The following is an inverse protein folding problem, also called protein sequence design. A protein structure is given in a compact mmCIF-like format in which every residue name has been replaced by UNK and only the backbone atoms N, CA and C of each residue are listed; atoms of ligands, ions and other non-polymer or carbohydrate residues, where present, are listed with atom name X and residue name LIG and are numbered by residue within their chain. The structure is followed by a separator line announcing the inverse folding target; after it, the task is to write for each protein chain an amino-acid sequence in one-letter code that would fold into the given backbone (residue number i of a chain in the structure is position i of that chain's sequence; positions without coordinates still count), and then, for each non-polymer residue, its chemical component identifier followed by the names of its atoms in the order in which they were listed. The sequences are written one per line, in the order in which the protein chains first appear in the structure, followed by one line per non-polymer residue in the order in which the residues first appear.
data_IF_826118355693
#
_entry.id   IF_826118355693
#
_cell.length_a   1.000
_cell.length_b   1.000
_cell.length_c   1.000
_cell.angle_alpha   90.00
_cell.angle_beta   90.00
_cell.angle_gamma   90.00
#
_symmetry.space_group_name_H-M   'P 1'
#
loop_
_entity.id
_entity.type
_entity.pdbx_description
1 polymer ?
#
# COMPACT_ATOMS: atom_id res chain seq x y z
N UNK A 1 6.15 -32.27 -28.93
CA UNK A 1 6.29 -30.58 -29.19
C UNK A 1 5.51 -30.12 -28.17
N UNK A 2 6.39 -29.42 -27.05
CA UNK A 2 5.37 -28.62 -25.87
C UNK A 2 4.78 -27.72 -26.65
N UNK A 3 3.53 -27.33 -25.95
CA UNK A 3 2.94 -26.30 -26.14
C UNK A 3 3.56 -25.12 -25.64
N UNK A 4 4.41 -24.10 -26.15
CA UNK A 4 4.76 -22.85 -25.64
C UNK A 4 3.65 -21.85 -25.06
N UNK A 5 3.45 -22.48 -23.45
CA UNK A 5 1.79 -21.22 -22.86
C UNK A 5 2.19 -20.29 -23.33
N UNK A 6 1.95 -19.50 -24.04
CA UNK A 6 2.57 -17.96 -24.47
C UNK A 6 1.32 -16.94 -22.96
N UNK A 7 2.58 -16.40 -22.42
CA UNK A 7 1.85 -16.03 -20.99
C UNK A 7 1.37 -14.39 -21.66
N UNK A 8 0.31 -14.43 -21.72
CA UNK A 8 -0.13 -13.40 -22.09
C UNK A 8 -0.70 -11.90 -21.01
N UNK A 9 0.32 -10.95 -21.42
CA UNK A 9 0.97 -10.37 -20.45
C UNK A 9 -1.14 -9.07 -20.24
N UNK A 10 -0.86 -8.27 -19.16
CA UNK A 10 -2.29 -7.57 -18.47
C UNK A 10 -2.32 -6.72 -19.84
N UNK A 11 -1.59 -6.21 -20.45
CA UNK A 11 -1.92 -5.46 -21.45
C UNK A 11 -2.48 -5.58 -22.66
N UNK A 12 -1.72 -6.99 -23.47
CA UNK A 12 -2.36 -7.48 -24.53
C UNK A 12 -3.96 -8.11 -24.00
N UNK A 13 -4.05 -8.70 -22.31
CA UNK A 13 -5.23 -9.51 -22.21
C UNK A 13 -6.47 -8.28 -21.77
N UNK A 14 -6.21 -7.40 -21.50
CA UNK A 14 -7.23 -5.88 -21.56
C UNK A 14 -7.71 -5.33 -23.18
N UNK A 15 -6.19 -5.37 -23.59
CA UNK A 15 -6.37 -4.96 -25.31
C UNK A 15 -7.35 -5.89 -26.31
N UNK A 16 -6.88 -7.02 -25.98
CA UNK A 16 -7.83 -8.08 -26.38
C UNK A 16 -9.41 -8.73 -25.85
N UNK A 17 -9.43 -8.81 -24.57
CA UNK A 17 -10.42 -9.44 -24.00
C UNK A 17 -11.67 -8.46 -23.17
N UNK A 18 -11.24 -6.98 -23.15
CA UNK A 18 -11.75 -6.44 -22.14
C UNK A 18 -12.30 -4.80 -22.59
N UNK A 19 -11.62 -4.17 -23.87
CA UNK A 19 -11.74 -3.43 -24.84
C UNK A 19 -11.86 -3.39 -26.08
N UNK A 20 -12.11 -2.54 -27.05
CA UNK A 20 -12.28 -2.43 -28.17
C UNK A 20 -11.25 -2.32 -28.71
N UNK A 21 -10.47 -3.17 -29.65
CA UNK A 21 -9.17 -3.24 -30.10
C UNK A 21 -8.92 -1.87 -30.66
N UNK A 22 -7.43 -1.43 -30.27
CA UNK A 22 -6.38 -0.28 -30.76
C UNK A 22 -7.03 0.85 -30.17
N UNK A 23 -7.05 0.82 -29.28
CA UNK A 23 -7.13 2.23 -28.36
C UNK A 23 -5.85 2.40 -27.73
N UNK A 24 -5.23 3.33 -28.49
CA UNK A 24 -4.11 4.29 -27.74
C UNK A 24 -4.28 4.70 -26.15
N UNK A 25 -5.57 5.22 -26.10
CA UNK A 25 -6.29 5.67 -25.38
C UNK A 25 -6.20 4.80 -23.71
N UNK A 26 -6.22 3.41 -24.46
CA UNK A 26 -6.31 2.90 -22.99
C UNK A 26 -5.21 1.99 -22.67
N UNK A 27 -3.62 2.27 -23.42
CA UNK A 27 -2.33 1.61 -22.53
C UNK A 27 -2.10 3.25 -21.87
N UNK A 28 -2.29 4.63 -22.08
CA UNK A 28 -2.78 5.90 -21.14
C UNK A 28 -3.59 5.53 -19.76
N UNK A 29 -4.61 5.16 -19.99
CA UNK A 29 -4.87 4.91 -18.55
C UNK A 29 -4.58 3.68 -18.00
N UNK A 30 -4.03 2.76 -18.42
CA UNK A 30 -3.29 1.59 -17.70
C UNK A 30 -2.04 2.40 -17.18
N UNK A 31 -1.36 2.84 -17.73
CA UNK A 31 -0.24 3.79 -16.95
C UNK A 31 -0.85 5.06 -16.29
N UNK A 32 -2.05 5.75 -16.35
CA UNK A 32 -2.28 6.72 -15.70
C UNK A 32 -2.75 6.07 -13.80
N UNK A 33 -3.24 4.89 -14.11
CA UNK A 33 -3.52 3.80 -13.04
C UNK A 33 -2.26 3.25 -12.34
N UNK A 34 -1.13 3.55 -12.84
CA UNK A 34 0.43 2.40 -12.17
C UNK A 34 -0.05 1.70 -12.62
N UNK A 35 -0.86 -0.12 -13.09
CA UNK A 35 -0.28 -0.88 -13.72
C UNK A 35 0.57 -1.43 -15.00
N UNK A 36 0.87 -0.80 -15.83
CA UNK A 36 1.84 -0.90 -16.68
C UNK A 36 2.68 0.40 -16.65
N UNK A 37 3.75 -0.12 -17.41
CA UNK A 37 4.68 0.70 -17.69
C UNK A 37 4.93 1.20 -19.43
N UNK A 38 4.47 2.29 -19.59
CA UNK A 38 4.66 2.96 -21.35
C UNK A 38 5.75 2.61 -21.67
N UNK A 39 5.90 2.52 -23.23
CA UNK A 39 7.07 2.21 -23.56
C UNK A 39 6.38 2.48 -25.63
N UNK A 40 6.49 3.86 -26.23
CA UNK A 40 6.27 4.54 -27.06
C UNK A 40 4.98 4.24 -27.16
N UNK A 41 4.25 3.56 -28.14
CA UNK A 41 3.15 3.31 -28.65
C UNK A 41 2.36 2.08 -27.97
N UNK A 42 3.48 1.50 -27.44
CA UNK A 42 3.15 0.22 -26.48
C UNK A 42 2.85 0.14 -24.42
N UNK A 43 3.21 -0.90 -23.94
CA UNK A 43 3.26 -1.51 -22.69
C UNK A 43 3.68 -2.32 -22.05
N UNK A 44 4.52 -2.39 -21.04
CA UNK A 44 4.50 -4.16 -20.66
C UNK A 44 4.21 -3.65 -19.11
N UNK A 45 3.72 -5.11 -18.35
CA UNK A 45 3.46 -5.32 -17.15
C UNK A 45 4.23 -4.27 -16.28
N UNK A 46 3.97 -3.43 -15.54
CA UNK A 46 4.68 -3.59 -14.01
C UNK A 46 5.17 -4.48 -12.94
N UNK A 47 3.71 -5.02 -13.00
CA UNK A 47 4.02 -6.17 -11.58
C UNK A 47 4.34 -7.75 -11.96
N UNK A 48 5.60 -7.87 -12.98
CA UNK A 48 6.03 -9.22 -13.05
C UNK A 48 6.66 -10.25 -12.26
N UNK A 49 6.04 -11.47 -12.27
CA UNK A 49 6.78 -12.48 -10.98
C UNK A 49 6.46 -11.60 -9.38
N UNK A 50 4.79 -11.15 -9.24
CA UNK A 50 5.21 -10.81 -8.01
C UNK A 50 4.05 -10.84 -7.06
N UNK A 51 3.66 -11.19 -6.00
CA UNK A 51 2.58 -11.50 -5.35
C UNK A 51 2.45 -10.24 -4.81
N UNK A 52 0.60 -10.00 -5.65
CA UNK A 52 0.02 -8.67 -5.57
C UNK A 52 -0.57 -8.15 -4.43
N UNK A 53 -0.95 -7.29 -3.10
CA UNK A 53 -1.04 -6.52 -2.06
C UNK A 53 -1.48 -5.62 -2.73
N UNK A 54 -3.38 -5.90 -2.55
CA UNK A 54 -4.06 -4.35 -3.03
C UNK A 54 -4.28 -3.18 -1.59
N UNK A 55 -3.88 -2.15 -2.32
CA UNK A 55 -3.75 -0.95 -1.48
C UNK A 55 -5.48 -0.17 -1.55
N UNK A 56 -5.63 -0.31 -0.39
CA UNK A 56 -7.03 0.39 -0.14
C UNK A 56 -7.66 1.53 0.42
N UNK A 57 -7.95 2.95 -0.17
CA UNK A 57 -8.64 3.77 0.35
C UNK A 57 -9.04 3.71 1.81
N UNK A 58 -9.84 4.69 2.51
CA UNK A 58 -10.20 5.04 3.66
C UNK A 58 -11.78 3.87 3.74
N UNK A 59 -12.76 4.40 2.34
CA UNK A 59 -13.52 3.59 1.93
C UNK A 59 -13.55 1.95 2.05
N UNK A 60 -12.68 1.17 1.61
CA UNK A 60 -12.22 0.29 1.27
C UNK A 60 -11.99 -0.28 -0.49
N UNK A 61 -12.25 0.49 -1.04
CA UNK A 61 -12.03 0.87 -2.72
C UNK A 61 -10.14 0.54 -3.14
N UNK A 62 -9.94 -0.05 -4.09
CA UNK A 62 -8.96 -0.75 -4.48
C UNK A 62 -8.24 0.66 -5.13
N UNK A 63 -6.99 1.20 -4.66
CA UNK A 63 -6.24 2.37 -5.64
C UNK A 63 -5.14 2.29 -5.92
N UNK A 64 -4.57 1.20 -5.27
CA UNK A 64 -3.49 0.77 -6.03
C UNK A 64 -3.04 -0.59 -5.49
N UNK A 65 -1.87 -0.84 -5.73
CA UNK A 65 -1.03 -2.17 -5.45
C UNK A 65 0.26 -1.85 -5.05
N UNK A 66 0.68 -2.82 -3.97
CA UNK A 66 1.99 -3.19 -4.11
C UNK A 66 2.51 -4.95 -4.53
N UNK A 67 3.80 -4.99 -4.89
CA UNK A 67 4.14 -6.22 -5.59
C UNK A 67 5.13 -6.33 -5.10
N UNK A 68 5.37 -7.61 -3.98
CA UNK A 68 6.77 -8.19 -3.60
C UNK A 68 7.24 -9.26 -4.34
N UNK A 69 8.02 -9.45 -4.82
CA UNK A 69 8.79 -10.35 -5.84
C UNK A 69 8.36 -11.61 -5.04
N UNK A 70 8.33 -12.81 -5.71
CA UNK A 70 7.82 -13.89 -5.56
C UNK A 70 9.58 -15.05 -5.90
N UNK A 71 10.02 -14.48 -6.47
CA UNK A 71 11.10 -15.17 -6.78
C UNK A 71 12.91 -14.51 -6.38
N UNK A 72 13.43 -15.20 -5.64
CA UNK A 72 15.10 -14.60 -5.52
C UNK A 72 15.70 -13.90 -6.85
N UNK A 73 15.29 -12.94 -7.74
CA UNK A 73 16.07 -12.40 -9.01
C UNK A 73 16.43 -10.83 -8.72
N UNK A 74 17.65 -10.49 -9.26
CA UNK A 74 18.05 -9.35 -9.46
C UNK A 74 16.94 -8.05 -9.61
N UNK A 75 16.35 -8.21 -8.65
CA UNK A 75 14.86 -6.78 -9.08
C UNK A 75 14.56 -6.79 -7.61
N UNK A 76 14.00 -5.29 -7.24
CA UNK A 76 13.74 -4.69 -6.44
C UNK A 76 12.70 -5.59 -5.48
N UNK A 77 12.90 -5.84 -4.00
CA UNK A 77 11.77 -6.60 -3.22
C UNK A 77 10.60 -6.31 -3.15
N UNK A 78 10.31 -4.72 -3.16
CA UNK A 78 9.15 -4.41 -3.40
C UNK A 78 9.25 -3.51 -4.20
N UNK A 79 8.00 -3.05 -5.50
CA UNK A 79 7.67 -2.15 -5.85
C UNK A 79 6.48 -1.52 -5.62
N UNK A 80 5.67 -0.47 -5.84
CA UNK A 80 4.37 -0.03 -5.47
C UNK A 80 4.20 0.74 -6.89
N UNK A 81 2.22 0.71 -7.09
CA UNK A 81 1.78 1.56 -7.92
C UNK A 81 2.33 2.83 -7.64
N UNK A 82 2.64 4.08 -8.93
CA UNK A 82 2.86 5.33 -8.63
C UNK A 82 2.17 5.99 -8.54
N UNK A 83 2.27 7.47 -7.98
CA UNK A 83 1.28 8.16 -7.43
C UNK A 83 0.11 8.54 -8.59
N UNK A 84 -1.24 8.39 -8.46
CA UNK A 84 -2.33 8.61 -9.45
C UNK A 84 -3.02 9.45 -9.09
N UNK A 85 -4.37 9.57 -10.22
CA UNK A 85 -5.47 10.65 -9.54
C UNK A 85 -6.04 10.05 -8.29
N UNK A 86 -6.29 8.96 -8.80
CA UNK A 86 -6.65 7.98 -7.21
C UNK A 86 -6.11 7.36 -6.30
N UNK A 87 -4.62 7.01 -6.18
CA UNK A 87 -3.96 7.13 -5.11
C UNK A 87 -2.88 8.25 -4.89
N UNK A 88 -2.78 8.10 -3.47
CA UNK A 88 -2.10 9.33 -2.99
C UNK A 88 -1.54 8.86 -1.81
N UNK A 89 -0.10 8.40 -1.85
CA UNK A 89 0.31 7.51 -0.89
C UNK A 89 0.38 8.08 1.03
N UNK A 90 0.54 9.46 0.72
CA UNK A 90 0.65 10.69 2.19
C UNK A 90 -1.15 10.48 2.47
N UNK A 91 -2.10 9.85 1.63
CA UNK A 91 -3.32 10.23 1.96
C UNK A 91 -4.05 8.73 2.72
N UNK A 92 -3.01 7.68 2.76
CA UNK A 92 -3.53 6.54 3.32
C UNK A 92 -2.65 5.90 4.35
N UNK A 93 -3.59 5.44 5.48
CA UNK A 93 -3.07 4.11 6.14
C UNK A 93 -3.52 3.05 5.59
N UNK A 94 -2.59 1.86 5.54
CA UNK A 94 -2.52 0.46 4.99
C UNK A 94 -3.26 -0.17 5.97
N UNK A 95 -4.71 -1.24 5.68
CA UNK A 95 -5.36 -1.62 6.36
C UNK A 95 -6.43 -0.55 7.22
N UNK A 96 -6.89 0.50 6.56
CA UNK A 96 -7.47 1.29 7.79
C UNK A 96 -8.86 0.47 7.27
N UNK A 97 -9.39 0.56 6.20
CA UNK A 97 -10.90 -0.27 6.22
C UNK A 97 -11.71 -1.35 6.65
N UNK A 98 -10.36 -2.05 7.21
CA UNK A 98 -10.54 -4.06 7.61
C UNK A 98 -10.45 -2.98 9.33
N UNK A 99 -9.40 -2.23 9.74
CA UNK A 99 -8.94 -2.04 11.12
C UNK A 99 -9.67 -1.41 11.67
N UNK A 100 -10.70 -0.50 11.16
CA UNK A 100 -11.03 0.80 11.97
C UNK A 100 -12.83 0.00 13.37
N UNK A 101 -13.40 -0.94 12.57
CA UNK A 101 -14.24 -1.45 13.73
C UNK A 101 -13.40 -2.10 14.87
N UNK A 102 -12.17 -3.05 14.72
CA UNK A 102 -11.71 -3.26 15.66
C UNK A 102 -10.58 -2.10 16.53
N UNK A 103 -10.43 -1.00 16.29
CA UNK A 103 -9.95 0.27 16.70
C UNK A 103 -10.74 0.39 17.54
N UNK A 104 -12.09 0.57 17.13
CA UNK A 104 -13.31 1.11 18.38
C UNK A 104 -13.95 0.00 19.55
N UNK A 105 -13.76 -1.08 18.88
CA UNK A 105 -13.49 -2.13 20.04
C UNK A 105 -12.55 -2.35 20.95
N UNK A 106 -11.36 -2.31 20.32
CA UNK A 106 -10.33 -2.50 21.33
C UNK A 106 -9.80 -1.06 21.96
N UNK A 107 -10.41 0.48 21.63
CA UNK A 107 -9.90 1.81 22.18
C UNK A 107 -9.10 2.07 21.66
N UNK A 108 -7.53 1.37 20.88
CA UNK A 108 -6.40 1.87 20.44
C UNK A 108 -6.60 1.34 19.10
N UNK A 109 -5.36 1.93 18.18
CA UNK A 109 -4.47 1.43 17.16
C UNK A 109 -3.61 1.20 17.01
N UNK A 110 -3.07 0.07 16.75
CA UNK A 110 -1.79 -0.30 16.96
C UNK A 110 -1.02 -0.14 15.46
N UNK A 111 0.33 1.34 14.93
CA UNK A 111 0.70 1.58 13.75
C UNK A 111 2.22 1.04 13.81
N UNK A 112 2.46 0.44 12.58
CA UNK A 112 3.85 -0.52 12.29
C UNK A 112 4.15 0.66 10.75
N UNK A 113 5.25 0.02 10.52
CA UNK A 113 5.92 0.56 9.01
C UNK A 113 5.41 0.45 7.98
N UNK A 114 5.65 -0.66 7.94
CA UNK A 114 5.18 -1.96 6.68
C UNK A 114 4.09 -2.70 6.67
N UNK A 115 3.56 -2.54 5.13
CA UNK A 115 2.25 -3.26 5.11
C UNK A 115 2.49 -4.72 5.43
N UNK A 116 3.53 -5.38 5.29
CA UNK A 116 3.78 -6.70 5.54
C UNK A 116 3.43 -7.21 6.88
N UNK A 117 4.28 -6.01 8.02
CA UNK A 117 3.83 -5.87 9.12
C UNK A 117 2.75 -5.68 9.82
N UNK A 118 1.92 -4.95 9.09
CA UNK A 118 0.41 -4.95 9.41
C UNK A 118 -0.47 -6.27 8.58
N UNK A 119 -0.20 -7.01 7.91
CA UNK A 119 -0.69 -8.22 7.38
C UNK A 119 -0.64 -9.03 8.12
N UNK A 120 0.95 -9.27 8.85
CA UNK A 120 1.43 -10.73 9.80
C UNK A 120 0.81 -10.27 11.05
N UNK A 121 0.55 -9.16 11.98
CA UNK A 121 -0.40 -8.90 13.00
C UNK A 121 -1.72 -9.05 12.72
N UNK A 122 -2.40 -8.82 11.89
CA UNK A 122 -3.65 -9.00 11.49
C UNK A 122 -3.90 -10.23 11.07
N UNK A 123 -3.65 -11.28 10.77
CA UNK A 123 -3.16 -12.76 10.79
C UNK A 123 -3.07 -13.33 11.98
N UNK A 124 -2.41 -12.97 12.89
CA UNK A 124 -2.12 -13.27 14.30
C UNK A 124 -2.61 -12.61 15.29
N UNK A 125 -3.82 -12.02 14.99
CA UNK A 125 -5.59 -11.74 15.66
C UNK A 125 -5.51 -10.37 15.94
N UNK A 126 -3.90 -9.49 15.80
CA UNK A 126 -3.88 -8.24 16.08
C UNK A 126 -4.59 -7.06 14.87
N UNK A 127 -5.97 -7.29 15.01
CA UNK A 127 -6.61 -6.43 13.74
C UNK A 127 -7.03 -5.12 14.12
N UNK A 128 -6.57 -4.43 15.32
CA UNK A 128 -6.73 -3.26 15.30
C UNK A 128 -5.50 -2.10 14.31
N UNK A 129 -4.44 -3.06 13.91
CA UNK A 129 -3.30 -2.87 13.30
C UNK A 129 -3.27 -1.36 11.85
N UNK A 130 -2.65 -0.76 11.77
CA UNK A 130 -2.09 0.11 10.30
C UNK A 130 -1.48 0.19 10.23
N UNK A 131 -0.45 0.89 8.88
CA UNK A 131 0.82 0.62 8.59
C UNK A 131 1.42 1.77 7.86
N UNK A 132 1.98 2.94 7.41
CA UNK A 132 2.58 3.48 7.12
C UNK A 132 3.02 3.97 5.45
N UNK A 133 3.40 2.45 5.41
CA UNK A 133 3.81 1.57 4.29
C UNK A 133 4.95 3.24 3.58
N UNK A 134 5.49 3.04 4.86
CA UNK A 134 6.82 4.69 4.24
C UNK A 134 7.51 5.17 5.85
N UNK A 135 8.50 5.52 5.94
CA UNK A 135 8.90 6.01 7.20
C UNK A 135 8.99 7.64 7.45
N UNK A 136 8.29 8.14 6.85
CA UNK A 136 8.24 9.23 6.89
C UNK A 136 6.19 9.45 7.25
N UNK A 137 5.62 9.94 8.01
CA UNK A 137 4.41 10.15 8.39
C UNK A 137 4.08 11.75 7.62
N UNK A 138 2.73 11.91 7.11
CA UNK A 138 2.09 13.41 6.66
C UNK A 138 1.18 14.09 7.21
N UNK A 139 0.80 15.22 6.98
CA UNK A 139 -0.15 15.47 7.63
C UNK A 139 -1.95 15.21 7.83
N UNK A 140 -1.70 14.83 6.37
CA UNK A 140 -2.86 13.84 6.15
C UNK A 140 -3.36 12.83 7.13
N UNK A 141 -2.32 12.06 7.01
CA UNK A 141 -2.39 10.83 7.94
C UNK A 141 -2.50 10.61 9.33
N UNK A 142 -1.68 12.03 10.09
CA UNK A 142 -2.14 12.88 11.19
C UNK A 142 -3.66 12.80 11.43
N UNK A 143 -4.12 13.48 10.08
CA UNK A 143 -5.58 13.96 10.63
C UNK A 143 -6.23 12.73 10.25
N UNK A 144 -6.44 11.73 9.78
CA UNK A 144 -6.59 10.40 9.76
C UNK A 144 -6.41 10.11 10.90
N UNK A 145 -5.63 9.46 11.93
CA UNK A 145 -5.34 9.32 13.02
C UNK A 145 -6.36 9.69 13.83
N UNK A 146 -5.73 11.42 13.96
CA UNK A 146 -6.87 12.67 15.22
C UNK A 146 -7.94 11.98 14.97
N UNK A 147 -8.83 11.49 13.94
CA UNK A 147 -9.93 11.66 13.67
C UNK A 147 -10.70 10.04 14.56
N UNK A 148 -9.37 9.13 14.84
CA UNK A 148 -9.94 8.01 15.54
C UNK A 148 -10.34 8.04 16.73
N UNK A 149 -9.84 9.25 17.48
CA UNK A 149 -9.95 9.69 18.84
C UNK A 149 -9.81 8.71 19.67
N UNK A 150 -8.55 7.47 19.52
CA UNK A 150 -8.06 6.29 20.44
C UNK A 150 -6.53 6.75 20.44
N UNK A 151 -6.22 6.10 21.70
CA UNK A 151 -4.61 5.98 21.83
C UNK A 151 -3.92 5.34 20.68
N UNK A 152 -2.64 5.41 19.85
CA UNK A 152 -2.18 5.17 19.06
C UNK A 152 -1.00 4.59 19.72
N UNK A 153 -0.53 2.93 19.60
CA UNK A 153 0.86 2.16 19.76
C UNK A 153 1.44 1.93 18.65
N UNK A 154 2.87 2.89 18.87
CA UNK A 154 3.96 2.84 17.86
C UNK A 154 4.31 1.67 18.26
N UNK A 155 4.43 0.69 17.14
CA UNK A 155 5.24 -0.38 16.80
C UNK A 155 6.28 -0.57 15.80
N UNK A 156 7.13 0.37 15.32
CA UNK A 156 8.29 0.16 14.52
C UNK A 156 9.28 -0.30 14.63
N UNK A 157 9.94 -0.94 13.29
CA UNK A 157 11.35 -1.73 13.47
C UNK A 157 12.51 -1.09 14.63
N UNK A 158 12.68 -2.34 15.02
CA UNK A 158 13.96 -1.67 16.36
C UNK A 158 14.99 -1.80 15.71
N UNK A 159 15.29 -1.32 14.94
CA UNK A 159 16.96 -0.78 13.98
C UNK A 159 17.03 0.68 13.90
N UNK A 160 18.23 1.77 13.78
CA UNK A 160 18.10 2.92 14.17
C UNK A 160 17.44 3.29 13.33
N UNK A 161 17.35 3.23 11.94
CA UNK A 161 16.05 4.22 11.23
C UNK A 161 14.71 4.00 11.52
N UNK A 162 13.89 2.57 11.98
CA UNK A 162 12.61 2.67 13.09
C UNK A 162 12.99 3.53 14.28
N UNK A 163 14.32 3.32 15.58
CA UNK A 163 14.23 4.16 16.78
C UNK A 163 14.05 5.89 16.14
N UNK A 164 14.78 5.83 15.42
CA UNK A 164 14.21 7.72 14.65
C UNK A 164 13.06 7.79 14.00
N UNK A 165 12.52 7.11 13.35
CA UNK A 165 10.77 7.41 12.65
C UNK A 165 9.94 7.00 14.03
N UNK A 166 10.25 6.75 14.87
CA UNK A 166 9.87 6.80 16.08
C UNK A 166 9.90 7.92 16.99
N UNK A 167 10.79 8.59 17.26
CA UNK A 167 10.84 9.75 17.37
C UNK A 167 10.34 10.29 17.24
N UNK A 168 10.25 10.79 15.51
CA UNK A 168 9.84 11.64 14.80
C UNK A 168 8.33 11.41 14.54
N UNK A 169 7.86 10.11 14.36
CA UNK A 169 6.01 10.46 14.54
C UNK A 169 5.45 10.55 16.35
N UNK A 170 5.99 9.67 16.98
CA UNK A 170 5.57 9.85 18.25
C UNK A 170 5.88 11.74 18.35
N UNK A 171 6.62 12.38 18.40
CA UNK A 171 6.64 13.87 18.52
C UNK A 171 5.82 14.38 17.83
N UNK A 172 5.27 14.06 16.75
CA UNK A 172 4.33 15.00 16.25
C UNK A 172 3.23 14.55 16.00
N UNK A 173 2.84 13.34 16.42
CA UNK A 173 1.46 12.59 17.10
C UNK A 173 1.22 13.08 18.50
N UNK A 174 2.02 13.58 19.32
CA UNK A 174 1.93 14.13 20.63
C UNK A 174 2.05 15.62 20.52
N UNK A 175 2.34 16.42 19.56
CA UNK A 175 2.06 17.63 18.99
C UNK A 175 0.81 18.01 18.75
N UNK A 176 -0.14 17.04 18.12
CA UNK A 176 -1.54 17.17 17.51
C UNK A 176 -2.42 16.43 18.63
N UNK A 177 -2.06 16.50 19.48
CA UNK A 177 -2.59 16.35 21.13
C UNK A 177 -3.56 14.58 20.68
N UNK A 178 -2.50 13.71 20.00
CA UNK A 178 -2.96 12.58 20.10
C UNK A 178 -2.13 11.80 21.17
N UNK A 179 -2.89 10.90 22.13
CA UNK A 179 -2.65 9.82 22.89
C UNK A 179 -1.44 8.70 22.38
N UNK A 180 -0.05 8.65 22.84
CA UNK A 180 1.04 7.98 21.91
C UNK A 180 1.85 7.02 23.39
N UNK A 181 1.87 5.80 22.61
CA UNK A 181 2.23 4.53 23.57
C UNK A 181 3.54 4.24 22.74
N UNK A 182 5.12 3.64 22.86
CA UNK A 182 5.85 3.03 22.50
C UNK A 182 6.02 1.71 22.64
N UNK A 183 6.17 0.95 21.86
CA UNK A 183 6.38 -0.74 22.23
C UNK A 183 7.61 -0.93 21.64
#
# INVERSE_FOLDING_TARGET
KSKKNKKIDLATYINNSILPQGSIKNINKLDDLGLITKDGLGGYDKFINRIMIPICNLEGNVVGYTGRIFNNEDSAKYINTKETTIYKKGNILFNYHNAKNYIREEKCAVLVEGNMDAIRMYSSGVRNVLALMGTAMTKEQVEILKKLRVPIVLMLDADNAGELATLNIGSELVKNNIDTKVV
#
